data_IF_922620021795
#
_entry.id   IF_922620021795
#
_cell.length_a   1.000
_cell.length_b   1.000
_cell.length_c   1.000
_cell.angle_alpha   90.00
_cell.angle_beta   90.00
_cell.angle_gamma   90.00
#
_symmetry.space_group_name_H-M   'P 1'
#
loop_
_entity.id
_entity.type
_entity.pdbx_description
1 polymer ?
#
# COMPACT_ATOMS: atom_id res chain seq x y z
N UNK A 1 27.71 44.81 52.51
CA UNK A 1 28.95 45.76 53.10
C UNK A 1 28.54 47.09 52.48
N UNK A 2 28.25 47.82 53.63
CA UNK A 2 27.68 49.46 53.96
C UNK A 2 28.65 50.53 52.79
N UNK A 3 27.43 51.31 52.43
CA UNK A 3 27.49 52.35 51.53
C UNK A 3 27.93 53.55 52.52
N UNK A 4 28.56 54.35 53.27
CA UNK A 4 28.18 55.45 53.74
C UNK A 4 29.02 56.80 53.06
N UNK A 5 28.22 57.53 52.84
CA UNK A 5 27.50 59.14 52.95
C UNK A 5 28.89 59.92 51.85
N UNK A 6 28.44 61.28 51.50
CA UNK A 6 27.88 62.25 51.97
C UNK A 6 27.99 63.35 50.71
N UNK A 7 26.57 63.91 50.51
CA UNK A 7 26.08 64.62 49.30
C UNK A 7 26.90 66.49 50.36
N UNK A 8 26.70 67.50 49.63
CA UNK A 8 27.32 68.40 49.89
C UNK A 8 26.45 69.89 50.15
N UNK A 9 27.27 71.14 49.89
CA UNK A 9 26.80 72.48 50.45
C UNK A 9 28.03 73.09 50.25
N UNK A 10 28.64 74.44 49.53
CA UNK A 10 27.95 75.54 49.54
C UNK A 10 28.96 76.37 50.52
N UNK A 11 28.94 78.04 50.67
CA UNK A 11 28.79 78.68 49.56
C UNK A 11 29.45 80.27 49.95
N UNK A 12 30.07 80.80 49.33
CA UNK A 12 30.19 82.41 49.23
C UNK A 12 32.07 82.93 49.80
N UNK A 13 32.85 83.42 49.33
CA UNK A 13 32.78 85.12 48.52
C UNK A 13 34.26 85.26 49.26
N UNK A 14 34.65 86.57 48.41
CA UNK A 14 34.47 87.19 47.62
C UNK A 14 35.62 88.35 47.30
N UNK A 15 35.93 89.30 46.41
CA UNK A 15 36.65 90.40 45.92
C UNK A 15 37.91 90.16 45.08
N UNK A 16 38.19 90.83 44.07
CA UNK A 16 38.82 91.75 43.67
C UNK A 16 40.32 91.33 43.05
N UNK A 17 39.96 91.46 41.80
CA UNK A 17 40.37 92.13 40.44
C UNK A 17 40.57 92.31 39.53
N UNK A 18 39.76 93.42 39.08
CA UNK A 18 39.02 93.64 37.49
C UNK A 18 40.69 94.44 36.90
N UNK A 19 40.70 93.86 35.37
CA UNK A 19 41.11 95.10 34.40
C UNK A 19 42.67 94.41 34.38
N UNK A 20 42.98 93.30 34.06
CA UNK A 20 44.10 93.24 32.90
C UNK A 20 43.93 92.13 31.93
N UNK A 21 43.90 91.80 31.18
CA UNK A 21 43.72 91.49 29.85
C UNK A 21 42.69 90.94 28.93
N UNK A 22 42.16 91.94 28.35
CA UNK A 22 41.15 92.21 26.90
C UNK A 22 42.17 91.78 25.85
N UNK A 23 43.19 91.01 25.48
CA UNK A 23 43.94 90.13 24.82
C UNK A 23 43.95 88.95 24.95
N UNK A 24 43.51 88.09 25.99
CA UNK A 24 43.10 86.65 26.01
C UNK A 24 41.90 85.99 25.68
N UNK A 25 41.04 87.06 25.43
CA UNK A 25 39.34 86.29 25.51
C UNK A 25 39.49 85.35 23.85
N UNK A 26 39.94 86.11 22.60
CA UNK A 26 39.59 85.60 21.90
C UNK A 26 40.54 84.21 21.24
N UNK A 27 41.86 84.50 21.83
CA UNK A 27 42.82 82.78 22.01
C UNK A 27 41.95 82.16 22.53
N UNK A 28 41.30 82.36 24.12
CA UNK A 28 40.68 81.24 24.61
C UNK A 28 39.55 80.74 24.08
N UNK A 29 39.22 81.53 23.53
CA UNK A 29 37.70 81.11 22.77
C UNK A 29 37.92 80.01 21.39
N UNK A 30 39.58 80.29 21.28
CA UNK A 30 39.77 79.39 19.65
C UNK A 30 40.32 78.45 20.00
N UNK A 31 41.32 78.32 21.08
CA UNK A 31 41.72 76.93 21.98
C UNK A 31 40.23 76.15 22.42
N UNK A 32 38.80 76.50 22.65
CA UNK A 32 38.61 76.00 23.85
C UNK A 32 37.57 75.11 22.46
N UNK A 33 37.21 76.34 20.75
CA UNK A 33 36.56 75.04 20.09
C UNK A 33 37.67 74.16 18.73
N UNK A 34 38.50 74.33 19.38
CA UNK A 34 39.41 73.15 18.74
C UNK A 34 39.47 72.27 19.73
N UNK A 35 39.18 72.40 20.72
CA UNK A 35 39.06 71.54 21.72
C UNK A 35 37.42 70.12 22.34
N UNK A 36 37.01 70.63 21.66
CA UNK A 36 35.68 70.08 21.42
C UNK A 36 36.01 68.26 20.21
N UNK A 37 36.21 67.51 21.09
CA UNK A 37 36.18 66.36 20.35
C UNK A 37 34.71 66.20 19.81
N UNK A 38 35.16 66.12 18.10
CA UNK A 38 34.07 65.69 17.43
C UNK A 38 33.00 64.14 17.61
N UNK A 39 32.25 64.41 18.48
CA UNK A 39 31.27 63.17 19.14
C UNK A 39 30.93 62.53 17.70
N UNK A 40 32.06 61.05 17.97
CA UNK A 40 31.45 59.90 17.58
C UNK A 40 30.11 59.70 17.61
N UNK A 41 29.10 59.52 16.66
CA UNK A 41 27.69 58.71 16.86
C UNK A 41 27.91 57.37 17.27
N UNK A 42 27.57 56.58 18.39
CA UNK A 42 28.18 55.55 18.56
C UNK A 42 26.71 54.27 18.44
N UNK A 43 26.21 53.58 17.99
CA UNK A 43 25.00 52.94 17.27
C UNK A 43 25.31 51.92 17.98
N UNK A 44 24.65 50.94 19.22
CA UNK A 44 24.89 50.46 20.08
C UNK A 44 23.44 49.66 19.87
N UNK A 45 23.02 48.83 17.81
CA UNK A 45 22.39 48.15 17.41
C UNK A 45 23.22 46.60 17.52
N UNK A 46 22.36 45.62 17.64
CA UNK A 46 23.01 43.76 17.13
C UNK A 46 22.72 44.36 15.41
N UNK A 47 24.05 44.53 14.90
CA UNK A 47 24.29 44.16 13.67
C UNK A 47 24.26 42.43 12.56
N UNK A 48 23.75 41.91 12.54
CA UNK A 48 24.24 40.63 12.35
C UNK A 48 24.99 40.82 10.77
N UNK A 49 26.28 39.93 11.09
CA UNK A 49 26.98 39.86 9.88
C UNK A 49 26.42 38.71 8.87
N UNK A 50 26.33 39.29 7.43
CA UNK A 50 26.23 37.75 6.51
C UNK A 50 27.66 38.33 5.49
N UNK A 51 28.29 37.18 5.96
CA UNK A 51 30.05 36.84 5.35
C UNK A 51 29.61 36.23 3.68
N UNK A 52 29.67 37.26 2.74
CA UNK A 52 30.38 36.67 1.54
C UNK A 52 31.60 36.93 0.93
N UNK A 53 32.53 36.54 0.73
CA UNK A 53 33.59 36.58 0.21
C UNK A 53 34.56 37.29 1.08
N UNK A 54 34.35 37.18 2.19
CA UNK A 54 35.67 37.61 3.17
C UNK A 54 36.04 39.11 3.53
N UNK A 55 34.62 40.03 2.88
CA UNK A 55 34.69 41.41 2.76
C UNK A 55 33.37 41.63 3.80
N UNK A 56 33.16 42.17 5.23
CA UNK A 56 32.10 42.62 6.05
C UNK A 56 30.44 43.63 4.66
N UNK A 57 29.86 43.08 4.58
CA UNK A 57 28.75 43.92 3.96
C UNK A 57 27.83 44.21 4.58
N UNK A 58 27.19 45.80 4.77
CA UNK A 58 26.51 46.78 5.81
C UNK A 58 26.07 47.07 5.21
N UNK A 59 24.44 46.85 5.29
CA UNK A 59 23.10 47.76 4.17
C UNK A 59 23.24 49.02 5.83
N UNK A 60 23.53 49.93 5.44
CA UNK A 60 22.64 50.86 6.56
C UNK A 60 21.86 51.84 4.96
N UNK A 61 20.34 51.70 5.91
CA UNK A 61 19.26 52.41 5.50
C UNK A 61 18.44 53.52 6.42
N UNK A 62 19.21 54.75 6.10
CA UNK A 62 18.23 55.92 6.85
C UNK A 62 17.36 56.29 5.46
N UNK A 63 16.10 56.21 6.29
CA UNK A 63 14.86 56.01 5.19
C UNK A 63 14.29 55.04 3.85
N UNK A 64 13.74 54.23 4.02
CA UNK A 64 13.53 53.34 3.51
C UNK A 64 12.17 53.82 1.70
N UNK A 65 13.01 53.65 0.56
CA UNK A 65 12.65 53.50 -0.44
C UNK A 65 13.26 52.79 -1.54
N UNK A 66 13.20 51.76 -1.65
CA UNK A 66 13.97 51.07 -2.70
C UNK A 66 13.75 50.54 -4.36
N UNK A 67 14.23 51.04 -5.45
CA UNK A 67 13.60 50.79 -6.29
C UNK A 67 14.13 49.37 -6.90
N UNK A 68 13.96 48.50 -7.60
CA UNK A 68 14.56 47.33 -7.89
C UNK A 68 15.64 47.29 -9.00
N UNK A 69 15.87 48.36 -8.99
CA UNK A 69 17.03 48.75 -10.46
C UNK A 69 18.12 49.10 -10.11
N UNK A 70 18.42 49.34 -8.44
CA UNK A 70 19.57 50.44 -7.92
C UNK A 70 20.85 48.94 -7.64
N UNK A 71 21.92 49.78 -8.27
CA UNK A 71 22.72 48.61 -8.41
C UNK A 71 23.35 48.51 -7.03
N UNK A 72 23.36 47.71 -6.40
CA UNK A 72 24.36 47.69 -4.76
C UNK A 72 25.57 48.33 -4.54
N UNK A 73 26.73 48.43 -5.39
CA UNK A 73 27.81 48.75 -5.63
C UNK A 73 27.88 50.39 -5.77
N UNK A 74 27.12 51.24 -5.99
CA UNK A 74 26.92 53.00 -6.10
C UNK A 74 26.61 53.41 -4.89
N UNK A 75 26.73 52.63 -3.85
CA UNK A 75 26.13 53.00 -2.37
C UNK A 75 27.17 51.83 -1.42
N UNK A 76 27.70 51.54 -1.94
CA UNK A 76 29.23 50.79 -0.86
C UNK A 76 30.44 52.01 -0.29
N UNK A 77 29.98 52.28 1.38
CA UNK A 77 30.77 52.66 2.47
C UNK A 77 32.22 51.37 2.60
N UNK A 78 33.36 52.24 2.34
CA UNK A 78 34.39 51.03 2.46
C UNK A 78 34.88 51.42 3.93
N UNK A 79 34.88 50.62 4.67
CA UNK A 79 35.28 51.02 6.24
C UNK A 79 37.00 49.85 5.65
N UNK A 80 37.85 50.83 5.67
CA UNK A 80 38.93 50.16 6.01
C UNK A 80 39.62 50.13 7.48
N UNK A 81 39.55 48.82 8.39
CA UNK A 81 39.87 48.93 9.32
C UNK A 81 41.17 48.70 9.68
N UNK A 82 42.06 49.71 10.03
CA UNK A 82 43.70 49.57 10.10
C UNK A 82 43.21 48.98 11.32
N UNK A 83 43.68 47.97 11.74
CA UNK A 83 43.68 47.21 13.31
C UNK A 83 45.09 46.72 12.99
N UNK A 84 45.97 47.63 14.15
CA UNK A 84 47.57 47.28 14.40
C UNK A 84 47.46 46.46 15.46
N UNK A 85 46.62 45.19 15.93
CA UNK A 85 46.94 44.61 16.85
C UNK A 85 47.32 43.30 15.96
N UNK A 86 48.68 43.06 16.43
CA UNK A 86 48.93 41.65 16.61
C UNK A 86 48.35 40.80 16.83
N UNK A 87 47.18 39.59 16.97
CA UNK A 87 46.72 38.90 17.39
C UNK A 87 47.80 37.56 17.58
N UNK A 88 47.73 37.94 19.07
CA UNK A 88 48.61 36.48 19.56
C UNK A 88 47.56 35.46 19.18
N UNK A 89 47.14 34.82 18.38
CA UNK A 89 46.48 33.69 17.95
C UNK A 89 47.18 32.77 16.99
N UNK A 90 48.14 31.65 17.39
CA UNK A 90 48.29 30.60 16.76
C UNK A 90 48.52 29.14 17.25
N UNK A 91 48.59 29.04 18.80
CA UNK A 91 48.41 28.16 19.80
C UNK A 91 46.90 27.69 20.05
N UNK A 92 46.31 28.69 20.45
CA UNK A 92 44.69 27.93 20.91
C UNK A 92 44.07 27.58 19.75
N UNK A 93 43.86 28.02 18.45
CA UNK A 93 43.00 28.21 17.50
C UNK A 93 43.33 26.80 16.90
N UNK A 94 44.41 26.33 16.80
CA UNK A 94 44.80 24.77 16.22
C UNK A 94 44.04 23.83 17.36
N UNK A 95 44.40 24.15 18.48
CA UNK A 95 44.08 23.24 19.17
C UNK A 95 42.43 22.65 19.54
N UNK A 96 42.11 24.09 19.40
CA UNK A 96 40.44 23.62 19.06
C UNK A 96 39.68 23.46 18.00
N UNK A 97 40.42 23.66 16.92
CA UNK A 97 40.07 22.72 15.34
C UNK A 97 40.71 21.41 15.63
N UNK A 98 41.30 20.46 15.83
CA UNK A 98 42.03 19.72 16.52
C UNK A 98 40.98 18.53 17.19
N UNK A 99 40.47 19.48 18.05
CA UNK A 99 39.47 18.46 19.30
C UNK A 99 37.91 18.89 18.20
N UNK A 100 37.17 19.35 17.20
CA UNK A 100 36.28 19.50 16.52
C UNK A 100 36.41 18.01 15.67
N UNK A 101 37.60 18.50 14.81
CA UNK A 101 38.13 16.88 14.28
C UNK A 101 37.96 15.53 14.80
N UNK A 102 38.46 15.73 16.10
CA UNK A 102 38.32 14.40 16.86
C UNK A 102 36.62 14.17 17.19
N UNK A 103 36.14 15.16 17.86
CA UNK A 103 34.81 15.12 18.04
C UNK A 103 33.81 14.50 16.57
N UNK A 104 34.32 15.24 15.54
CA UNK A 104 33.61 15.04 14.66
C UNK A 104 33.92 13.44 13.81
N UNK A 105 34.89 13.04 14.04
CA UNK A 105 35.91 11.46 13.99
C UNK A 105 34.83 10.68 14.68
N UNK A 106 34.77 10.76 15.95
CA UNK A 106 33.77 9.77 16.41
C UNK A 106 32.22 9.54 16.25
N UNK A 107 32.19 10.96 15.52
CA UNK A 107 30.22 11.15 14.93
C UNK A 107 30.21 10.25 13.85
N UNK A 108 31.33 10.44 13.30
CA UNK A 108 31.66 9.62 11.93
C UNK A 108 31.31 7.68 12.75
N UNK A 109 32.16 7.59 12.83
CA UNK A 109 32.37 5.95 14.05
C UNK A 109 30.82 5.57 14.89
N UNK A 110 30.52 6.75 15.16
CA UNK A 110 29.14 6.54 15.66
C UNK A 110 28.18 6.21 14.89
N UNK A 111 28.10 6.94 13.84
CA UNK A 111 27.19 6.52 12.50
C UNK A 111 27.37 6.17 11.91
N UNK A 112 28.22 5.36 11.55
CA UNK A 112 28.66 3.99 10.89
C UNK A 112 28.35 2.50 11.70
N UNK A 113 28.68 2.94 13.23
CA UNK A 113 28.01 1.48 14.07
C UNK A 113 26.52 1.55 13.99
N UNK A 114 25.96 2.88 14.14
CA UNK A 114 24.79 2.99 14.23
C UNK A 114 23.87 2.42 12.80
N UNK A 115 24.29 2.92 11.64
CA UNK A 115 24.09 2.70 10.19
C UNK A 115 24.44 0.70 10.15
N UNK A 116 25.06 0.30 10.17
CA UNK A 116 25.21 -1.06 10.68
C UNK A 116 24.36 -1.91 11.40
N UNK A 117 23.81 -1.06 12.62
CA UNK A 117 22.84 -1.68 13.09
C UNK A 117 21.66 -1.65 12.49
N UNK A 118 21.39 -0.45 12.01
CA UNK A 118 19.91 -0.54 11.31
C UNK A 118 20.28 -1.49 9.84
N UNK A 119 21.03 -1.42 8.82
CA UNK A 119 21.45 -2.41 8.26
C UNK A 119 21.42 -3.94 8.53
N UNK A 120 21.45 -4.34 9.71
CA UNK A 120 21.58 -5.62 10.27
C UNK A 120 19.96 -5.77 10.57
N UNK A 121 19.54 -4.75 11.21
CA UNK A 121 18.01 -5.12 11.82
C UNK A 121 16.98 -5.19 10.42
N UNK A 122 17.55 -4.43 9.22
CA UNK A 122 17.11 -4.56 8.18
C UNK A 122 16.86 -5.90 7.43
N UNK A 123 18.04 -6.12 7.63
CA UNK A 123 18.40 -7.56 6.90
C UNK A 123 17.52 -9.01 7.69
N UNK A 124 17.71 -8.51 9.03
CA UNK A 124 16.72 -9.68 9.85
C UNK A 124 15.03 -9.91 9.45
N UNK A 125 15.14 -8.26 9.01
CA UNK A 125 13.07 -8.42 8.87
C UNK A 125 12.56 -8.42 7.74
N UNK A 126 14.06 -8.80 6.66
CA UNK A 126 14.18 -9.43 5.64
C UNK A 126 14.03 -10.58 5.02
N UNK A 127 15.22 -11.41 6.64
CA UNK A 127 15.46 -13.18 6.10
C UNK A 127 14.49 -13.80 7.24
N UNK A 128 13.56 -13.18 8.07
CA UNK A 128 12.52 -14.02 8.96
C UNK A 128 12.02 -14.25 8.63
N UNK A 129 11.26 -13.81 7.77
CA UNK A 129 9.79 -14.39 6.93
C UNK A 129 9.93 -14.86 5.67
N UNK A 130 9.25 -16.03 4.85
CA UNK A 130 9.22 -16.44 3.31
C UNK A 130 8.81 -14.88 2.87
N UNK A 131 9.64 -14.80 1.77
CA UNK A 131 9.53 -13.34 1.15
C UNK A 131 8.72 -13.63 0.59
N UNK A 132 7.81 -11.99 0.48
CA UNK A 132 5.91 -12.71 -0.08
C UNK A 132 6.18 -12.90 -1.50
N UNK A 133 7.21 -12.58 -1.93
CA UNK A 133 7.63 -13.45 -3.47
C UNK A 133 7.79 -15.04 -3.52
N UNK A 134 8.35 -15.60 -2.45
CA UNK A 134 8.10 -17.18 -2.30
C UNK A 134 6.63 -17.58 -2.11
N UNK A 135 6.07 -16.59 -1.16
CA UNK A 135 4.91 -17.03 -0.78
C UNK A 135 3.65 -16.72 -2.07
N UNK A 136 3.95 -16.04 -2.90
CA UNK A 136 2.77 -15.67 -4.09
C UNK A 136 3.29 -16.73 -5.35
N UNK A 137 4.27 -17.31 -5.09
CA UNK A 137 4.62 -18.34 -6.21
C UNK A 137 4.65 -19.63 -5.46
N UNK A 138 4.34 -19.79 -4.27
CA UNK A 138 3.84 -21.28 -3.63
C UNK A 138 2.26 -21.22 -3.96
N UNK A 139 1.61 -20.27 -3.54
CA UNK A 139 -0.09 -19.71 -3.91
C UNK A 139 0.23 -19.72 -5.44
N UNK A 140 0.53 -19.44 -6.68
CA UNK A 140 0.35 -19.38 -7.71
C UNK A 140 0.72 -20.68 -8.33
N UNK A 141 1.78 -21.71 -7.54
CA UNK A 141 1.72 -23.06 -7.92
C UNK A 141 0.26 -23.97 -7.39
N UNK A 142 0.14 -23.54 -6.41
CA UNK A 142 -1.13 -24.72 -5.90
C UNK A 142 -3.20 -24.06 -6.58
N UNK A 143 -3.19 -22.91 -6.53
CA UNK A 143 -3.56 -22.36 -8.02
C UNK A 143 -3.65 -23.05 -9.09
N UNK A 144 -3.00 -23.31 -9.76
CA UNK A 144 -2.71 -23.66 -11.15
C UNK A 144 -2.50 -25.28 -11.23
N UNK A 145 -2.29 -25.99 -9.76
CA UNK A 145 -2.76 -27.40 -9.64
C UNK A 145 -4.14 -27.57 -9.13
N UNK A 146 -4.41 -26.68 -8.40
CA UNK A 146 -6.13 -26.93 -8.40
C UNK A 146 -6.87 -26.54 -10.15
N UNK A 147 -6.56 -25.40 -10.67
CA UNK A 147 -7.20 -25.59 -11.79
C UNK A 147 -6.89 -26.88 -12.88
N UNK A 148 -5.57 -27.57 -12.58
CA UNK A 148 -5.56 -28.48 -13.88
C UNK A 148 -5.80 -29.41 -13.23
N UNK A 149 -6.37 -30.06 -11.65
CA UNK A 149 -7.34 -30.70 -11.25
C UNK A 149 -8.71 -30.64 -11.93
N UNK A 150 -9.26 -29.25 -11.75
CA UNK A 150 -10.43 -29.43 -12.38
C UNK A 150 -10.65 -29.43 -13.49
N UNK A 151 -9.77 -29.30 -14.35
CA UNK A 151 -9.90 -29.06 -16.16
C UNK A 151 -9.54 -31.12 -16.27
N UNK A 152 -8.95 -31.76 -15.64
CA UNK A 152 -9.25 -33.51 -15.49
C UNK A 152 -10.31 -33.76 -15.38
N UNK A 153 -10.99 -33.31 -14.17
CA UNK A 153 -12.34 -33.41 -13.53
C UNK A 153 -13.14 -33.50 -14.78
N UNK A 154 -13.35 -32.37 -15.28
CA UNK A 154 -14.32 -32.07 -16.22
C UNK A 154 -14.07 -33.08 -17.24
N UNK A 155 -12.61 -32.84 -18.25
CA UNK A 155 -12.59 -33.94 -18.97
C UNK A 155 -13.20 -35.39 -19.13
N UNK A 156 -13.40 -36.15 -17.66
CA UNK A 156 -13.65 -37.11 -17.37
C UNK A 156 -15.12 -37.20 -17.13
N UNK A 157 -15.79 -36.27 -16.44
CA UNK A 157 -17.17 -36.02 -16.18
C UNK A 157 -17.62 -35.63 -18.39
N UNK A 158 -17.31 -35.18 -19.12
CA UNK A 158 -17.61 -35.19 -20.34
C UNK A 158 -17.46 -36.54 -21.37
N UNK A 159 -16.79 -37.23 -20.89
CA UNK A 159 -16.66 -38.49 -21.27
C UNK A 159 -17.74 -39.26 -20.79
N UNK A 160 -17.90 -39.30 -19.31
CA UNK A 160 -18.66 -40.26 -18.26
C UNK A 160 -20.50 -39.37 -18.98
N UNK A 161 -20.33 -38.38 -19.01
CA UNK A 161 -21.70 -37.85 -19.26
C UNK A 161 -22.26 -38.01 -20.84
N UNK A 162 -21.04 -37.97 -21.99
CA UNK A 162 -21.49 -38.52 -23.29
C UNK A 162 -21.83 -40.11 -23.39
N UNK A 163 -20.96 -41.16 -22.65
CA UNK A 163 -21.24 -42.50 -22.03
C UNK A 163 -22.57 -42.82 -21.80
N UNK A 164 -22.79 -41.82 -20.48
CA UNK A 164 -24.21 -42.10 -20.12
C UNK A 164 -25.52 -41.77 -21.22
N UNK A 165 -25.26 -40.34 -21.86
CA UNK A 165 -26.25 -40.50 -23.07
C UNK A 165 -26.68 -41.62 -24.22
N UNK A 166 -25.34 -42.15 -24.38
CA UNK A 166 -25.06 -43.37 -25.12
C UNK A 166 -25.79 -44.36 -24.63
N UNK A 167 -25.34 -44.72 -23.71
CA UNK A 167 -26.06 -46.24 -22.85
C UNK A 167 -27.26 -45.72 -23.01
N UNK A 168 -27.81 -44.70 -22.28
CA UNK A 168 -29.62 -44.33 -22.20
C UNK A 168 -30.19 -44.44 -23.23
N UNK A 169 -29.60 -43.76 -24.32
CA UNK A 169 -30.64 -44.52 -25.68
C UNK A 169 -30.48 -45.79 -26.35
N UNK A 170 -29.19 -46.80 -25.85
CA UNK A 170 -28.94 -48.10 -25.84
C UNK A 170 -30.22 -48.97 -25.54
N UNK A 171 -30.36 -48.85 -23.99
CA UNK A 171 -30.98 -48.71 -23.00
C UNK A 171 -32.81 -49.00 -23.25
N UNK A 172 -32.80 -47.39 -23.87
CA UNK A 172 -34.27 -47.17 -24.28
C UNK A 172 -35.08 -47.72 -25.79
N UNK A 173 -33.84 -48.01 -26.74
CA UNK A 173 -33.60 -48.77 -27.91
C UNK A 173 -34.51 -50.71 -27.24
N UNK A 174 -33.31 -51.09 -26.29
CA UNK A 174 -33.57 -52.34 -25.99
C UNK A 174 -34.74 -53.26 -25.07
N UNK A 175 -35.26 -51.64 -24.66
CA UNK A 175 -36.24 -51.75 -23.68
C UNK A 175 -37.40 -52.12 -24.91
N UNK A 176 -37.84 -50.87 -25.49
CA UNK A 176 -38.25 -50.99 -26.88
C UNK A 176 -38.50 -52.37 -27.52
N UNK A 177 -37.50 -52.93 -27.52
CA UNK A 177 -37.47 -54.20 -28.59
C UNK A 177 -38.04 -55.26 -27.53
N UNK A 178 -37.94 -54.97 -26.60
CA UNK A 178 -37.98 -56.33 -25.66
C UNK A 178 -39.35 -56.37 -25.26
N UNK A 179 -39.93 -55.06 -25.31
CA UNK A 179 -41.83 -54.67 -25.30
C UNK A 179 -42.17 -55.48 -26.17
N UNK A 180 -41.83 -55.18 -27.49
CA UNK A 180 -42.40 -55.62 -28.63
C UNK A 180 -42.46 -56.98 -29.31
N UNK A 181 -41.28 -57.44 -28.67
CA UNK A 181 -41.08 -59.08 -28.48
C UNK A 181 -42.13 -60.10 -27.34
N UNK A 182 -42.43 -59.37 -26.85
CA UNK A 182 -43.57 -59.66 -25.44
C UNK A 182 -44.58 -59.64 -26.21
N UNK A 183 -44.95 -58.41 -26.66
CA UNK A 183 -46.61 -58.23 -27.52
C UNK A 183 -46.63 -59.50 -28.29
N UNK A 184 -45.64 -59.67 -29.41
CA UNK A 184 -45.34 -60.75 -30.33
C UNK A 184 -45.84 -62.04 -30.01
N UNK A 185 -44.72 -62.40 -28.83
CA UNK A 185 -44.92 -63.56 -28.40
C UNK A 185 -46.65 -63.66 -27.72
N UNK A 186 -47.29 -63.23 -26.93
CA UNK A 186 -48.40 -63.04 -26.39
C UNK A 186 -49.39 -62.75 -26.87
N UNK A 187 -49.16 -62.09 -28.34
CA UNK A 187 -49.91 -62.48 -29.53
C UNK A 187 -50.28 -63.81 -30.14
N UNK A 188 -49.36 -64.49 -30.47
CA UNK A 188 -48.74 -66.06 -30.82
C UNK A 188 -49.93 -67.11 -29.86
N UNK A 189 -49.69 -66.27 -28.52
CA UNK A 189 -50.05 -67.33 -27.76
C UNK A 189 -51.56 -67.15 -27.42
N UNK A 190 -52.19 -65.93 -27.79
CA UNK A 190 -53.50 -65.95 -28.02
C UNK A 190 -54.18 -66.17 -29.22
N UNK A 191 -53.23 -66.49 -30.16
CA UNK A 191 -53.65 -66.95 -31.50
C UNK A 191 -53.97 -68.17 -30.98
N UNK A 192 -52.86 -69.19 -30.80
CA UNK A 192 -52.90 -70.47 -30.47
C UNK A 192 -53.96 -70.83 -29.87
N UNK A 193 -54.00 -70.11 -28.60
CA UNK A 193 -55.38 -70.29 -27.56
C UNK A 193 -56.44 -70.06 -28.53
N UNK A 194 -56.64 -69.33 -29.23
CA UNK A 194 -57.97 -69.08 -30.25
C UNK A 194 -58.26 -70.41 -31.14
N UNK A 195 -57.00 -70.72 -31.62
CA UNK A 195 -57.02 -72.04 -32.72
C UNK A 195 -57.63 -73.20 -31.82
N UNK A 196 -57.08 -73.34 -30.90
CA UNK A 196 -57.19 -74.37 -30.10
C UNK A 196 -58.76 -74.36 -29.33
N UNK A 197 -59.38 -73.38 -28.60
CA UNK A 197 -60.71 -73.06 -28.27
C UNK A 197 -61.85 -73.52 -29.29
N UNK A 198 -61.10 -73.11 -31.03
CA UNK A 198 -62.39 -73.44 -32.35
C UNK A 198 -62.49 -74.68 -32.56
N UNK A 199 -61.18 -75.36 -32.47
CA UNK A 199 -61.08 -76.77 -32.03
C UNK A 199 -61.94 -77.74 -31.61
N UNK A 200 -62.00 -77.26 -29.96
CA UNK A 200 -62.64 -77.73 -29.13
C UNK A 200 -64.42 -77.77 -29.44
N UNK A 201 -64.35 -76.42 -29.68
CA UNK A 201 -66.08 -76.33 -29.91
C UNK A 201 -66.20 -77.00 -31.21
N UNK A 202 -66.00 -77.33 -32.01
CA UNK A 202 -66.12 -78.45 -33.23
C UNK A 202 -66.37 -79.70 -32.55
N UNK A 203 -65.15 -79.74 -31.97
CA UNK A 203 -65.34 -81.63 -31.27
C UNK A 203 -66.55 -81.56 -30.48
N UNK A 204 -66.70 -80.52 -29.19
CA UNK A 204 -68.26 -80.82 -29.05
C UNK A 204 -68.99 -80.61 -29.92
N UNK A 205 -69.26 -80.21 -30.98
CA UNK A 205 -70.87 -80.02 -31.44
C UNK A 205 -70.72 -81.45 -32.22
N UNK A 206 -69.73 -82.06 -32.45
CA UNK A 206 -69.56 -83.19 -33.57
C UNK A 206 -70.25 -84.15 -31.97
N UNK A 207 -69.58 -84.43 -30.89
CA UNK A 207 -70.06 -85.28 -29.83
C UNK A 207 -71.41 -84.92 -29.40
N UNK A 208 -72.15 -84.04 -29.49
CA UNK A 208 -73.27 -83.75 -29.38
C UNK A 208 -74.33 -84.48 -30.79
N UNK A 209 -73.93 -84.02 -31.51
CA UNK A 209 -74.45 -84.74 -32.89
C UNK A 209 -74.84 -86.32 -32.74
N UNK A 210 -73.75 -86.97 -32.65
CA UNK A 210 -73.49 -87.89 -31.97
C UNK A 210 -74.07 -88.65 -30.69
N UNK A 211 -74.63 -88.24 -29.88
CA UNK A 211 -75.24 -88.28 -28.30
C UNK A 211 -76.66 -88.63 -29.05
N UNK A 212 -76.74 -87.20 -29.29
CA UNK A 212 -78.52 -87.14 -30.21
C UNK A 212 -78.61 -88.50 -31.02
N UNK A 213 -77.71 -88.28 -32.31
CA UNK A 213 -78.06 -90.00 -33.18
C UNK A 213 -77.88 -91.51 -32.07
N UNK A 214 -77.21 -91.72 -31.32
CA UNK A 214 -77.31 -92.51 -30.74
C UNK A 214 -78.58 -92.85 -29.82
N UNK A 215 -79.11 -91.97 -29.37
CA UNK A 215 -80.01 -91.09 -28.66
C UNK A 215 -81.37 -91.72 -29.04
N UNK A 216 -81.67 -91.35 -30.31
CA UNK A 216 -82.73 -91.47 -31.14
C UNK A 216 -82.90 -93.32 -31.64
N UNK A 217 -81.35 -93.69 -31.78
CA UNK A 217 -81.52 -95.11 -32.29
C UNK A 217 -81.42 -96.11 -31.35
N UNK A 218 -81.41 -95.91 -29.97
CA UNK A 218 -81.44 -96.34 -28.72
C UNK A 218 -82.64 -96.30 -28.64
N UNK A 219 -83.44 -95.32 -28.46
CA UNK A 219 -85.47 -94.88 -28.39
C UNK A 219 -85.42 -95.91 -29.50
N UNK A 220 -85.51 -96.03 -30.69
CA UNK A 220 -86.35 -96.51 -31.43
C UNK A 220 -86.34 -98.12 -31.05
N UNK A 221 -84.85 -98.35 -30.55
CA UNK A 221 -84.88 -100.00 -30.58
C UNK A 221 -85.30 -100.62 -29.46
N UNK A 222 -85.27 -99.83 -28.56
CA UNK A 222 -86.49 -99.71 -27.12
C UNK A 222 -87.57 -100.02 -27.03
N UNK A 223 -88.36 -98.82 -28.00
CA UNK A 223 -89.63 -99.16 -28.46
C UNK A 223 -90.36 -100.36 -29.67
N UNK A 224 -89.04 -100.82 -30.31
CA UNK A 224 -89.54 -102.20 -30.86
C UNK A 224 -89.15 -103.10 -30.09
N UNK A 225 -88.33 -103.11 -29.15
CA UNK A 225 -88.00 -104.03 -28.02
C UNK A 225 -89.48 -104.12 -27.23
N UNK A 226 -89.72 -103.22 -26.77
CA UNK A 226 -91.11 -103.09 -25.80
C UNK A 226 -92.56 -103.39 -26.48
N UNK A 227 -92.70 -103.00 -27.65
CA UNK A 227 -93.90 -103.44 -28.85
C UNK A 227 -94.22 -105.02 -29.07
N UNK A 228 -93.14 -105.76 -28.48
CA UNK A 228 -93.68 -107.02 -28.09
C UNK A 228 -94.37 -107.59 -27.15
#
# INVERSE_FOLDING_TARGET
LQVWMLSPGAAFGDHQHRVRSTMFLPLLLTVLTLSLPSGKAYFAGPLQPEMSNGTFHHYFVPDGDYEENDDPEKCQMLFKMTDHRKCLLDEDQDSVIRDDFTIIKRHIEDAARVLEGVGKSISYDLDGEESYGSYLRRETTQIAEAFGNSEKSLLELEVKFKQSQENELKEEHRINDDFLDMIIHTREALKETLDISLGLRDKHELLSLVIRSHGTRLSRLKNEYLKV
#
